data_IF_622772398545
#
_entry.id   IF_622772398545
#
_cell.length_a   1.000
_cell.length_b   1.000
_cell.length_c   1.000
_cell.angle_alpha   90.00
_cell.angle_beta   90.00
_cell.angle_gamma   90.00
#
_symmetry.space_group_name_H-M   'P 1'
#
loop_
_entity.id
_entity.type
_entity.pdbx_description
1 polymer ?
#
# COMPACT_ATOMS: atom_id res chain seq x y z
N UNK A 1 61.36 -25.17 27.55
CA UNK A 1 60.35 -24.13 27.91
C UNK A 1 60.09 -23.09 27.25
N UNK A 2 61.06 -22.04 26.33
CA UNK A 2 60.59 -21.43 24.99
C UNK A 2 59.84 -21.77 23.93
N UNK A 3 59.27 -23.04 23.32
CA UNK A 3 58.82 -23.65 22.94
C UNK A 3 57.41 -23.57 23.11
N UNK A 4 57.08 -24.42 24.13
CA UNK A 4 56.06 -24.54 25.16
C UNK A 4 55.43 -22.96 25.18
N UNK A 5 55.73 -22.29 25.78
CA UNK A 5 55.46 -20.73 25.67
C UNK A 5 55.15 -19.96 24.27
N UNK A 6 55.28 -20.59 23.42
CA UNK A 6 55.68 -20.49 21.86
C UNK A 6 53.84 -20.45 21.62
N UNK A 7 53.66 -22.11 21.78
CA UNK A 7 52.69 -22.68 21.00
C UNK A 7 51.28 -22.12 21.99
N UNK A 8 52.01 -21.83 23.68
CA UNK A 8 50.57 -21.27 24.12
C UNK A 8 50.04 -20.13 23.80
N UNK A 9 50.57 -19.42 23.40
CA UNK A 9 50.86 -17.43 23.24
C UNK A 9 49.78 -17.96 21.86
N UNK A 10 50.11 -18.38 20.74
CA UNK A 10 49.87 -18.55 19.24
C UNK A 10 48.17 -19.29 19.20
N UNK A 11 47.94 -20.79 20.39
CA UNK A 11 47.11 -20.74 20.68
C UNK A 11 46.05 -20.19 21.40
N UNK A 12 46.50 -18.93 22.24
CA UNK A 12 45.53 -17.92 22.81
C UNK A 12 45.12 -17.30 22.04
N UNK A 13 46.18 -16.42 20.91
CA UNK A 13 45.48 -15.77 19.82
C UNK A 13 44.53 -16.22 18.74
N UNK A 14 44.46 -17.35 18.40
CA UNK A 14 43.60 -17.87 17.51
C UNK A 14 42.22 -18.21 18.13
N UNK A 15 42.29 -18.85 19.64
CA UNK A 15 41.24 -18.64 20.47
C UNK A 15 40.20 -17.31 20.29
N UNK A 16 40.97 -16.17 21.01
CA UNK A 16 40.52 -14.58 20.57
C UNK A 16 39.77 -14.51 19.65
N UNK A 17 40.48 -14.60 18.19
CA UNK A 17 40.33 -13.86 17.08
C UNK A 17 38.81 -15.17 16.40
N UNK A 18 38.66 -16.26 16.85
CA UNK A 18 37.58 -16.99 17.01
C UNK A 18 36.16 -16.76 17.69
N UNK A 19 36.77 -16.03 18.68
CA UNK A 19 35.39 -15.77 19.52
C UNK A 19 35.11 -14.50 19.03
N UNK A 20 36.23 -13.50 18.37
CA UNK A 20 35.13 -12.16 17.67
C UNK A 20 34.87 -12.34 16.12
N UNK A 21 34.78 -13.37 15.65
CA UNK A 21 34.60 -14.14 14.41
C UNK A 21 32.91 -14.24 14.77
N UNK A 22 33.09 -15.56 15.85
CA UNK A 22 32.00 -15.82 16.28
C UNK A 22 30.94 -15.02 16.87
N UNK A 23 31.23 -13.86 17.40
CA UNK A 23 30.96 -12.76 17.74
C UNK A 23 30.16 -11.83 16.65
N UNK A 24 30.56 -11.40 15.81
CA UNK A 24 30.59 -10.56 14.69
C UNK A 24 29.16 -11.30 13.82
N UNK A 25 29.36 -13.09 13.56
CA UNK A 25 28.19 -13.61 13.37
C UNK A 25 27.52 -13.85 13.75
N UNK A 26 27.53 -13.64 15.18
CA UNK A 26 26.35 -13.53 15.78
C UNK A 26 25.34 -12.26 16.26
N UNK A 27 25.98 -11.07 15.76
CA UNK A 27 25.80 -9.76 15.88
C UNK A 27 25.22 -9.40 14.23
N UNK A 28 25.32 -10.22 13.33
CA UNK A 28 25.15 -10.05 11.87
C UNK A 28 23.79 -10.60 11.34
N UNK A 29 23.44 -11.92 12.04
CA UNK A 29 22.35 -12.50 11.77
C UNK A 29 21.05 -11.58 12.67
N UNK A 30 20.97 -10.46 13.78
CA UNK A 30 20.37 -9.82 13.99
C UNK A 30 19.78 -9.02 13.20
N UNK A 31 20.13 -8.20 12.23
CA UNK A 31 20.25 -7.66 11.00
C UNK A 31 19.54 -7.74 9.99
N UNK A 32 19.45 -9.10 9.88
CA UNK A 32 18.63 -10.28 8.62
C UNK A 32 16.47 -9.85 9.05
N UNK A 33 16.56 -9.13 9.85
CA UNK A 33 14.78 -9.18 9.76
C UNK A 33 14.69 -7.60 8.66
N UNK A 34 13.99 -8.47 7.42
CA UNK A 34 13.42 -8.29 6.27
C UNK A 34 11.98 -7.55 7.13
N UNK A 35 11.58 -6.29 7.28
CA UNK A 35 9.84 -5.97 7.80
C UNK A 35 9.31 -6.54 6.53
N UNK A 36 8.11 -7.67 7.23
CA UNK A 36 7.72 -8.39 5.95
C UNK A 36 6.47 -6.58 5.75
N UNK A 37 6.79 -6.79 4.42
CA UNK A 37 5.88 -5.10 3.84
C UNK A 37 4.74 -5.56 3.61
N UNK A 38 3.56 -5.42 4.08
CA UNK A 38 2.58 -6.11 4.44
C UNK A 38 2.18 -5.22 3.17
N UNK A 39 1.24 -5.86 2.11
CA UNK A 39 1.47 -5.43 0.47
C UNK A 39 -0.66 -4.06 0.62
N UNK A 40 -0.59 -3.46 0.95
CA UNK A 40 -1.70 -3.11 0.82
C UNK A 40 -2.13 -2.72 -0.17
N UNK A 41 -3.50 -3.24 -0.35
CA UNK A 41 -4.71 -2.60 -1.28
C UNK A 41 -5.45 -1.75 -1.12
N UNK A 42 -5.65 -0.35 -2.29
CA UNK A 42 -6.31 0.74 -1.96
C UNK A 42 -7.91 0.19 -3.27
N UNK A 43 -8.53 0.79 -2.72
CA UNK A 43 -9.92 0.01 -3.13
C UNK A 43 -10.52 1.74 -2.54
N UNK A 44 -12.06 1.56 -4.02
CA UNK A 44 -12.38 2.92 -3.73
C UNK A 44 -13.87 2.23 -3.90
N UNK A 45 -14.94 2.59 -3.06
CA UNK A 45 -16.48 2.15 -3.26
C UNK A 45 -17.10 3.35 -3.75
N UNK A 46 -17.93 2.83 -4.89
CA UNK A 46 -18.53 3.62 -5.35
C UNK A 46 -20.24 3.74 -4.86
N UNK A 47 -21.02 4.43 -4.89
CA UNK A 47 -22.54 4.05 -4.78
C UNK A 47 -22.99 3.06 -5.81
N UNK A 48 -24.28 2.24 -4.97
CA UNK A 48 -24.86 1.05 -5.53
C UNK A 48 -25.76 1.78 -6.25
N UNK A 49 -25.88 1.34 -7.79
CA UNK A 49 -27.09 1.72 -8.86
C UNK A 49 -28.34 0.86 -7.61
N UNK A 50 -29.53 1.83 -7.47
CA UNK A 50 -31.27 0.91 -7.22
C UNK A 50 -31.13 0.46 -9.05
N UNK A 51 -31.35 -0.78 -9.27
CA UNK A 51 -32.01 -1.63 -10.08
C UNK A 51 -33.34 -2.03 -10.10
N UNK A 52 -33.76 -1.90 -9.03
CA UNK A 52 -35.33 -1.70 -8.46
C UNK A 52 -36.28 -1.12 -9.42
N UNK A 53 -37.56 -0.89 -10.01
CA UNK A 53 -38.62 0.37 -10.11
C UNK A 53 -38.92 1.04 -8.85
N UNK A 54 -38.39 0.87 -7.59
CA UNK A 54 -38.82 1.82 -6.33
C UNK A 54 -37.72 2.41 -5.96
N UNK A 55 -38.52 3.77 -6.25
CA UNK A 55 -37.83 5.26 -6.09
C UNK A 55 -37.78 5.06 -4.40
N UNK A 56 -38.40 4.62 -3.06
CA UNK A 56 -38.16 4.72 -1.89
C UNK A 56 -36.74 3.99 -1.39
N UNK A 57 -36.51 2.93 -2.18
CA UNK A 57 -34.69 2.62 -2.33
C UNK A 57 -33.80 3.33 -2.83
N UNK A 58 -34.23 4.52 -3.16
CA UNK A 58 -32.73 5.03 -3.41
C UNK A 58 -32.03 5.34 -2.74
N UNK A 59 -32.11 6.22 -1.01
CA UNK A 59 -31.66 6.35 -0.32
C UNK A 59 -30.38 5.60 0.60
N UNK A 60 -30.52 4.00 -0.08
CA UNK A 60 -30.41 3.00 0.40
C UNK A 60 -28.74 2.47 -0.93
N UNK A 61 -28.47 3.37 -1.67
CA UNK A 61 -27.93 3.20 -2.33
C UNK A 61 -26.43 3.84 -1.76
N UNK A 62 -26.29 4.94 -0.89
CA UNK A 62 -25.42 6.08 -0.19
C UNK A 62 -25.10 5.29 0.89
N UNK A 63 -26.73 5.08 1.57
CA UNK A 63 -26.49 4.19 2.98
C UNK A 63 -25.87 2.61 3.17
N UNK A 64 -25.40 2.49 2.06
CA UNK A 64 -24.94 0.78 2.09
C UNK A 64 -23.57 1.10 1.87
N UNK A 65 -22.78 1.94 0.69
CA UNK A 65 -21.84 2.67 0.58
C UNK A 65 -21.22 2.91 1.63
N UNK A 66 -21.87 3.66 2.63
CA UNK A 66 -21.16 4.28 3.69
C UNK A 66 -20.98 3.15 5.03
N UNK A 67 -21.84 2.21 4.87
CA UNK A 67 -21.08 1.26 6.06
C UNK A 67 -20.68 0.12 5.60
N UNK A 68 -20.09 -0.21 4.21
CA UNK A 68 -19.25 -0.61 3.55
C UNK A 68 -17.78 -0.04 3.80
N UNK A 69 -18.01 1.31 3.40
CA UNK A 69 -16.56 1.51 3.74
C UNK A 69 -16.54 2.08 5.26
N UNK A 70 -17.14 1.83 6.48
CA UNK A 70 -17.36 1.94 7.59
C UNK A 70 -16.38 0.61 8.04
N UNK A 71 -17.34 -0.90 7.51
CA UNK A 71 -16.61 -2.35 7.93
C UNK A 71 -15.27 -2.30 7.36
N UNK A 72 -15.19 -1.75 6.31
CA UNK A 72 -13.66 -1.87 5.43
C UNK A 72 -12.66 -1.47 5.79
N UNK A 73 -13.00 0.16 6.24
CA UNK A 73 -11.80 0.64 7.08
C UNK A 73 -10.80 0.32 8.69
N UNK A 74 -11.44 -0.70 8.69
CA UNK A 74 -11.05 -1.06 9.74
C UNK A 74 -10.10 -2.69 9.69
N UNK A 75 -10.29 -2.54 8.22
CA UNK A 75 -8.89 -3.88 7.90
C UNK A 75 -7.60 -3.39 7.63
N UNK A 76 -6.49 -3.24 8.47
CA UNK A 76 -5.49 -2.72 8.18
C UNK A 76 -4.72 -3.18 6.88
N UNK A 77 -5.39 -3.94 5.65
CA UNK A 77 -4.85 -4.61 4.79
C UNK A 77 -5.04 -3.70 3.34
N UNK A 78 -6.28 -3.19 3.76
CA UNK A 78 -7.27 -2.13 3.35
C UNK A 78 -6.77 -0.51 3.17
N UNK A 79 -6.67 -0.10 2.08
CA UNK A 79 -6.25 1.70 1.76
C UNK A 79 -7.86 2.32 1.27
N UNK A 80 -8.79 2.43 2.31
CA UNK A 80 -10.29 3.26 1.44
C UNK A 80 -9.74 4.45 0.92
N UNK A 81 -10.17 4.87 -0.29
CA UNK A 81 -10.40 6.10 -0.82
C UNK A 81 -11.19 7.43 -0.20
N UNK A 82 -10.83 8.41 -0.22
CA UNK A 82 -11.66 9.49 0.64
C UNK A 82 -12.55 9.75 -0.68
N UNK A 83 -14.24 9.30 -0.23
CA UNK A 83 -15.19 9.64 -1.51
C UNK A 83 -15.69 10.97 -1.54
N UNK A 84 -15.55 11.81 -0.97
CA UNK A 84 -15.40 13.41 -1.50
C UNK A 84 -14.48 13.57 -2.54
N UNK A 85 -13.17 13.20 -2.21
CA UNK A 85 -12.15 13.83 -3.28
C UNK A 85 -12.22 13.12 -4.36
N UNK A 86 -13.05 11.73 -4.82
CA UNK A 86 -12.95 11.05 -5.92
C UNK A 86 -14.46 11.52 -6.63
N UNK A 87 -15.30 12.01 -6.05
CA UNK A 87 -16.28 12.66 -6.45
C UNK A 87 -16.45 14.10 -7.10
N UNK A 88 -15.52 14.95 -5.82
CA UNK A 88 -15.18 15.96 -6.33
C UNK A 88 -13.97 15.58 -8.37
N UNK A 89 -13.05 14.83 -7.89
CA UNK A 89 -12.42 14.58 -9.09
C UNK A 89 -12.89 14.08 -10.14
N UNK A 90 -14.44 13.50 -10.00
CA UNK A 90 -15.17 13.22 -11.29
C UNK A 90 -15.59 13.65 -11.75
N UNK A 91 -16.30 14.68 -10.75
CA UNK A 91 -17.23 16.27 -11.16
C UNK A 91 -16.10 17.23 -12.31
N UNK A 92 -14.75 17.52 -11.57
CA UNK A 92 -13.92 18.22 -12.21
C UNK A 92 -13.98 17.51 -13.42
N UNK A 93 -13.51 16.16 -14.09
CA UNK A 93 -13.45 15.78 -14.77
C UNK A 93 -14.59 15.74 -16.18
N UNK A 94 -15.74 15.31 -15.47
CA UNK A 94 -16.61 16.09 -16.37
C UNK A 94 -17.28 17.39 -16.99
N UNK A 95 -16.74 18.05 -15.81
CA UNK A 95 -16.88 19.43 -16.12
C UNK A 95 -15.86 20.02 -17.29
N UNK A 96 -14.38 19.58 -17.20
CA UNK A 96 -13.43 20.10 -18.14
C UNK A 96 -13.84 19.13 -19.80
N UNK A 97 -14.00 17.75 -19.84
CA UNK A 97 -14.71 17.32 -20.71
C UNK A 97 -16.01 18.23 -21.51
N UNK A 98 -16.83 18.76 -20.26
CA UNK A 98 -17.91 19.71 -21.28
C UNK A 98 -17.30 20.95 -21.30
N UNK A 99 -16.14 21.06 -20.92
CA UNK A 99 -15.24 22.81 -22.11
C UNK A 99 -14.94 22.18 -23.12
N UNK A 100 -14.44 21.08 -23.47
CA UNK A 100 -14.20 20.68 -24.63
C UNK A 100 -15.31 20.31 -25.96
N UNK A 101 -16.44 20.18 -25.35
CA UNK A 101 -17.58 20.11 -25.90
C UNK A 101 -18.39 21.42 -26.75
N UNK A 102 -17.79 22.17 -26.86
CA UNK A 102 -18.25 23.14 -27.77
C UNK A 102 -18.50 22.87 -28.72
N UNK A 103 -20.08 23.34 -29.08
CA UNK A 103 -21.02 23.10 -30.75
C UNK A 103 -19.93 22.52 -32.21
N UNK A 104 -18.93 23.58 -31.99
CA UNK A 104 -17.94 23.33 -33.34
C UNK A 104 -16.77 22.93 -32.93
N UNK A 105 -16.86 22.14 -31.95
CA UNK A 105 -15.41 20.78 -31.87
C UNK A 105 -16.43 19.48 -32.31
N UNK A 106 -17.43 19.03 -32.05
CA UNK A 106 -18.12 18.08 -32.20
C UNK A 106 -18.52 17.73 -33.74
N UNK A 107 -18.18 18.59 -34.62
CA UNK A 107 -18.28 18.22 -36.06
C UNK A 107 -16.62 17.93 -36.85
N UNK A 108 -15.23 18.34 -35.31
CA UNK A 108 -13.92 17.61 -36.48
C UNK A 108 -13.97 16.05 -36.07
N UNK A 109 -14.63 15.86 -34.93
CA UNK A 109 -14.09 14.07 -34.06
C UNK A 109 -15.18 13.37 -35.37
N UNK A 110 -15.94 13.48 -35.94
CA UNK A 110 -17.06 13.14 -36.92
C UNK A 110 -15.91 12.89 -38.36
N UNK A 111 -14.70 12.76 -38.39
CA UNK A 111 -13.97 12.54 -39.24
C UNK A 111 -12.49 12.15 -39.50
N UNK A 112 -12.58 10.41 -39.33
CA UNK A 112 -11.26 9.91 -38.63
C UNK A 112 -11.86 8.56 -38.51
#
# INVERSE_FOLDING_TARGET
MKEYKHNMLKKLKINRNISYFTFVILLSLIFYTKPANAKINTVAISYFDNTSKDQELNPLSKGLADMMITDLSNVKSLKIVEREKLEKLLKEIKLDESKFIDQKTAQKLGKG
#
